data_IF_706148444392
#
_entry.id   IF_706148444392
#
_cell.length_a   1.000
_cell.length_b   1.000
_cell.length_c   1.000
_cell.angle_alpha   90.00
_cell.angle_beta   90.00
_cell.angle_gamma   90.00
#
_symmetry.space_group_name_H-M   'P 1'
#
loop_
_entity.id
_entity.type
_entity.pdbx_description
1 polymer ?
#
# COMPACT_ATOMS: atom_id res chain seq x y z
N UNK A 1 -2.48 -100.50 -71.73
CA UNK A 1 -3.86 -100.54 -70.99
C UNK A 1 -3.53 -99.96 -69.70
N UNK A 2 -4.20 -98.86 -69.49
CA UNK A 2 -4.57 -98.35 -68.60
C UNK A 2 -3.54 -97.46 -67.80
N UNK A 3 -3.15 -96.72 -68.12
CA UNK A 3 -2.72 -95.29 -67.25
C UNK A 3 -3.29 -93.88 -67.43
N UNK A 4 -4.13 -93.02 -67.89
CA UNK A 4 -4.72 -92.39 -68.12
C UNK A 4 -5.86 -91.89 -67.31
N UNK A 5 -6.48 -92.93 -67.09
CA UNK A 5 -7.37 -92.78 -66.03
C UNK A 5 -7.26 -92.25 -64.29
N UNK A 6 -6.15 -93.26 -64.07
CA UNK A 6 -5.38 -93.05 -62.77
C UNK A 6 -4.81 -91.81 -62.16
N UNK A 7 -4.30 -91.26 -63.49
CA UNK A 7 -3.33 -90.25 -63.06
C UNK A 7 -4.37 -88.64 -63.76
N UNK A 8 -5.09 -89.21 -64.29
CA UNK A 8 -6.90 -88.23 -64.38
C UNK A 8 -7.67 -87.65 -63.00
N UNK A 9 -7.94 -89.34 -62.57
CA UNK A 9 -8.31 -88.61 -61.06
C UNK A 9 -7.14 -88.53 -60.16
N UNK A 10 -5.98 -88.65 -60.13
CA UNK A 10 -5.28 -88.02 -59.22
C UNK A 10 -4.96 -86.74 -59.54
N UNK A 11 -5.22 -86.17 -60.55
CA UNK A 11 -5.00 -84.28 -60.73
C UNK A 11 -6.07 -83.90 -60.23
N UNK A 12 -7.19 -84.42 -60.32
CA UNK A 12 -8.88 -84.19 -60.03
C UNK A 12 -9.26 -84.33 -58.63
N UNK A 13 -8.41 -85.15 -57.61
CA UNK A 13 -8.27 -85.34 -56.48
C UNK A 13 -7.23 -84.01 -55.72
N UNK A 14 -6.30 -83.84 -56.83
CA UNK A 14 -5.58 -82.32 -55.89
C UNK A 14 -5.94 -81.17 -56.06
N UNK A 15 -6.58 -81.14 -57.37
CA UNK A 15 -7.92 -79.80 -57.75
C UNK A 15 -9.25 -79.91 -56.45
N UNK A 16 -9.43 -80.84 -55.94
CA UNK A 16 -10.76 -81.00 -55.11
C UNK A 16 -10.15 -80.60 -53.93
N UNK A 17 -8.57 -81.13 -53.41
CA UNK A 17 -8.33 -80.88 -52.02
C UNK A 17 -7.30 -79.45 -52.44
N UNK A 18 -7.60 -78.64 -53.04
CA UNK A 18 -7.08 -77.34 -53.18
C UNK A 18 -7.88 -76.62 -51.77
N UNK A 19 -6.76 -76.82 -50.28
CA UNK A 19 -7.03 -75.85 -49.47
C UNK A 19 -6.88 -74.83 -49.40
N UNK A 20 -8.14 -74.04 -49.83
CA UNK A 20 -7.92 -72.22 -49.68
C UNK A 20 -7.70 -72.15 -48.26
N UNK A 21 -6.15 -71.86 -48.45
CA UNK A 21 -5.45 -71.55 -47.34
C UNK A 21 -5.01 -70.32 -47.60
N UNK A 22 -5.97 -69.69 -47.82
CA UNK A 22 -5.98 -68.09 -48.25
C UNK A 22 -7.14 -67.84 -47.08
N UNK A 23 -6.46 -67.43 -45.58
CA UNK A 23 -7.49 -67.25 -44.08
C UNK A 23 -9.19 -66.14 -44.44
N UNK A 24 -10.26 -66.23 -43.90
CA UNK A 24 -11.01 -65.18 -44.35
C UNK A 24 -10.41 -63.86 -44.62
N UNK A 25 -11.03 -63.19 -45.82
CA UNK A 25 -10.02 -61.69 -45.73
C UNK A 25 -11.74 -61.06 -45.61
N UNK A 26 -11.16 -59.84 -45.07
CA UNK A 26 -12.26 -58.55 -44.17
C UNK A 26 -12.12 -57.52 -44.99
N UNK A 27 -13.91 -56.92 -45.41
CA UNK A 27 -13.65 -55.65 -45.65
C UNK A 27 -14.60 -55.10 -45.15
N UNK A 28 -14.35 -53.57 -44.91
CA UNK A 28 -12.96 -53.41 -45.06
C UNK A 28 -11.73 -54.38 -44.12
N UNK A 29 -9.90 -54.16 -44.96
CA UNK A 29 -8.94 -54.77 -43.85
C UNK A 29 -8.81 -54.53 -42.79
N UNK A 30 -8.90 -55.66 -41.83
CA UNK A 30 -7.82 -55.63 -40.57
C UNK A 30 -6.47 -55.24 -40.59
N UNK A 31 -5.87 -54.26 -39.43
CA UNK A 31 -4.76 -54.32 -39.70
C UNK A 31 -3.94 -55.54 -39.77
N UNK A 32 -2.52 -55.22 -40.44
CA UNK A 32 -2.13 -56.95 -40.86
C UNK A 32 -0.59 -57.16 -39.72
N UNK A 33 -0.63 -56.06 -38.93
CA UNK A 33 0.31 -56.35 -38.05
C UNK A 33 -0.13 -56.82 -36.31
N UNK A 34 -1.56 -56.85 -35.87
CA UNK A 34 -2.15 -56.24 -35.18
C UNK A 34 -4.31 -57.27 -35.04
N UNK A 35 -3.73 -57.34 -36.16
CA UNK A 35 -5.49 -58.23 -35.91
C UNK A 35 -5.24 -59.43 -37.26
N UNK A 36 -6.83 -60.03 -37.33
CA UNK A 36 -6.44 -60.99 -38.42
C UNK A 36 -8.31 -60.91 -38.38
N UNK A 37 -8.68 -61.61 -39.82
CA UNK A 37 -10.17 -61.51 -39.91
C UNK A 37 -10.33 -63.56 -39.80
N UNK A 38 -11.68 -63.22 -39.36
CA UNK A 38 -12.77 -64.12 -38.99
C UNK A 38 -13.57 -64.47 -40.34
N UNK A 39 -13.96 -65.67 -40.21
CA UNK A 39 -15.26 -65.75 -41.48
C UNK A 39 -16.63 -65.42 -41.07
N UNK A 40 -16.89 -64.52 -40.59
CA UNK A 40 -17.95 -63.61 -40.15
C UNK A 40 -17.73 -61.89 -40.15
N UNK A 41 -16.99 -61.76 -41.44
CA UNK A 41 -16.43 -60.44 -41.60
C UNK A 41 -16.19 -59.27 -40.09
N UNK A 42 -15.28 -59.70 -39.16
CA UNK A 42 -15.02 -59.03 -38.16
C UNK A 42 -13.82 -59.62 -37.78
N UNK A 43 -12.60 -58.41 -37.56
CA UNK A 43 -11.34 -58.30 -37.09
C UNK A 43 -11.29 -58.74 -35.83
N UNK A 44 -10.23 -59.86 -35.28
CA UNK A 44 -10.18 -60.10 -33.94
C UNK A 44 -8.69 -59.31 -33.48
N UNK A 45 -8.76 -58.45 -32.87
CA UNK A 45 -7.30 -57.83 -32.37
C UNK A 45 -6.25 -58.61 -31.75
N UNK A 46 -5.30 -58.63 -32.03
CA UNK A 46 -4.25 -58.99 -30.80
C UNK A 46 -3.98 -58.63 -29.83
N UNK A 47 -3.25 -59.23 -28.82
CA UNK A 47 -3.69 -58.44 -27.06
C UNK A 47 -2.94 -57.16 -27.37
N UNK A 48 -3.80 -56.30 -26.71
CA UNK A 48 -3.58 -54.82 -26.38
C UNK A 48 -3.76 -53.44 -27.57
N UNK A 49 -4.84 -54.25 -28.68
CA UNK A 49 -5.23 -53.98 -29.53
C UNK A 49 -6.60 -53.45 -30.15
N UNK A 50 -7.33 -52.67 -30.26
CA UNK A 50 -9.16 -52.70 -30.21
C UNK A 50 -9.62 -51.84 -31.38
N UNK A 51 -10.58 -51.63 -31.59
CA UNK A 51 -11.41 -50.83 -32.74
C UNK A 51 -11.64 -51.86 -33.86
N UNK A 52 -12.57 -51.36 -34.98
CA UNK A 52 -13.09 -52.18 -35.88
C UNK A 52 -12.10 -53.39 -36.84
N UNK A 53 -10.80 -52.19 -36.72
CA UNK A 53 -10.01 -52.72 -37.74
C UNK A 53 -8.43 -53.04 -37.11
N UNK A 54 -8.48 -53.02 -35.64
CA UNK A 54 -7.31 -53.35 -34.77
C UNK A 54 -5.93 -52.19 -34.85
N UNK A 55 -6.66 -50.86 -34.97
CA UNK A 55 -5.76 -49.81 -35.32
C UNK A 55 -5.65 -49.12 -34.36
N UNK A 56 -6.20 -49.48 -33.25
CA UNK A 56 -6.16 -48.25 -32.02
C UNK A 56 -5.65 -49.13 -30.67
N UNK A 57 -4.70 -48.84 -30.05
CA UNK A 57 -3.99 -49.03 -29.27
C UNK A 57 -4.97 -49.55 -27.86
N UNK A 58 -4.79 -50.39 -26.99
CA UNK A 58 -5.77 -50.68 -25.43
C UNK A 58 -4.70 -49.64 -24.16
N UNK A 59 -5.39 -48.72 -24.24
CA UNK A 59 -5.07 -47.74 -23.26
C UNK A 59 -4.07 -48.92 -21.57
N UNK A 60 -3.69 -48.15 -20.68
CA UNK A 60 -3.48 -48.99 -19.15
C UNK A 60 -4.68 -49.17 -18.95
N UNK A 61 -4.94 -50.50 -17.99
CA UNK A 61 -6.16 -50.24 -17.10
C UNK A 61 -6.41 -48.98 -16.35
N UNK A 62 -7.65 -48.45 -16.14
CA UNK A 62 -7.63 -47.12 -15.23
C UNK A 62 -7.15 -45.75 -15.86
N UNK A 63 -7.20 -45.76 -17.12
CA UNK A 63 -6.28 -44.66 -17.79
C UNK A 63 -7.81 -44.11 -17.95
N UNK A 64 -7.84 -42.86 -17.42
CA UNK A 64 -8.74 -41.79 -17.39
C UNK A 64 -8.78 -40.81 -18.11
N UNK A 65 -7.62 -40.05 -18.19
CA UNK A 65 -7.65 -38.58 -19.11
C UNK A 65 -5.87 -38.53 -19.86
N UNK A 66 -5.94 -40.43 -20.61
CA UNK A 66 -4.71 -40.61 -21.10
C UNK A 66 -4.91 -41.09 -22.68
N UNK A 67 -3.67 -41.26 -23.69
CA UNK A 67 -4.05 -41.68 -25.01
C UNK A 67 -2.35 -42.48 -24.85
N UNK A 68 -2.78 -43.62 -25.73
CA UNK A 68 -1.75 -44.27 -25.84
C UNK A 68 -0.79 -44.39 -27.26
N UNK A 69 0.28 -44.67 -27.40
CA UNK A 69 0.90 -45.08 -29.06
C UNK A 69 1.09 -46.46 -28.77
N UNK A 70 1.80 -47.18 -27.97
CA UNK A 70 1.75 -48.50 -27.93
C UNK A 70 0.82 -48.94 -26.81
N UNK A 71 0.26 -50.48 -26.64
CA UNK A 71 -0.56 -51.14 -25.91
C UNK A 71 0.26 -50.77 -24.63
N UNK A 72 -0.97 -50.85 -23.77
CA UNK A 72 -1.08 -50.42 -21.55
C UNK A 72 -0.17 -49.27 -21.66
N UNK A 73 0.07 -48.33 -22.60
CA UNK A 73 0.45 -46.89 -21.97
C UNK A 73 -0.84 -46.07 -21.93
N UNK A 74 -0.77 -45.12 -21.13
CA UNK A 74 -1.06 -43.83 -20.46
C UNK A 74 -0.49 -42.73 -20.14
N UNK A 75 -0.31 -42.02 -21.62
CA UNK A 75 0.32 -40.55 -21.80
C UNK A 75 -0.55 -39.68 -21.84
N UNK A 76 -0.26 -38.84 -20.73
CA UNK A 76 -1.39 -38.26 -20.20
C UNK A 76 -2.12 -36.88 -21.09
N UNK A 77 -2.94 -36.19 -21.30
CA UNK A 77 -3.18 -35.36 -22.33
C UNK A 77 -2.81 -33.76 -21.09
N UNK A 78 -3.13 -32.82 -22.26
CA UNK A 78 -2.52 -31.64 -21.55
C UNK A 78 -3.35 -31.24 -20.29
N UNK A 79 -2.64 -30.40 -19.26
CA UNK A 79 -3.38 -30.29 -18.27
C UNK A 79 -3.79 -31.81 -17.32
N UNK A 80 -3.31 -32.86 -17.70
CA UNK A 80 -3.59 -34.04 -16.48
C UNK A 80 -1.91 -34.06 -16.51
N UNK A 81 -2.01 -35.34 -15.14
CA UNK A 81 -0.69 -35.96 -14.56
C UNK A 81 -1.25 -37.35 -13.60
N UNK A 82 -0.44 -37.97 -13.53
CA UNK A 82 -0.44 -39.34 -12.32
C UNK A 82 0.04 -40.18 -13.61
N UNK A 83 -0.20 -41.52 -12.85
CA UNK A 83 0.39 -42.52 -13.26
C UNK A 83 -1.34 -43.43 -14.55
N UNK A 84 -1.91 -42.94 -14.08
CA UNK A 84 -3.45 -42.97 -15.13
C UNK A 84 -3.91 -41.97 -15.29
N UNK A 85 -3.23 -40.87 -15.50
CA UNK A 85 -4.03 -39.41 -16.01
C UNK A 85 -5.03 -38.97 -15.33
N UNK A 86 -5.20 -39.18 -13.82
CA UNK A 86 -6.03 -39.30 -12.77
C UNK A 86 -6.11 -37.66 -12.14
N UNK A 87 -4.81 -37.31 -12.29
CA UNK A 87 -4.73 -35.96 -11.53
C UNK A 87 -5.14 -34.75 -12.46
N UNK A 88 -5.73 -33.78 -12.07
CA UNK A 88 -5.96 -32.47 -13.15
C UNK A 88 -4.82 -32.05 -12.53
N UNK A 89 -3.89 -31.42 -13.04
CA UNK A 89 -2.92 -29.96 -12.73
C UNK A 89 -3.49 -28.69 -13.54
N UNK A 90 -4.58 -28.98 -14.13
CA UNK A 90 -4.70 -26.97 -13.95
C UNK A 90 -5.33 -26.70 -12.95
N UNK A 91 -4.83 -25.54 -12.73
CA UNK A 91 -5.09 -24.61 -11.07
C UNK A 91 -6.37 -24.16 -11.39
N UNK A 92 -6.72 -23.81 -12.57
CA UNK A 92 -8.53 -23.24 -12.23
C UNK A 92 -9.43 -24.25 -12.37
N UNK A 93 -9.37 -25.48 -12.60
CA UNK A 93 -9.91 -26.44 -11.95
C UNK A 93 -11.10 -26.45 -10.58
N UNK A 94 -9.55 -25.71 -9.71
CA UNK A 94 -10.25 -25.64 -8.11
C UNK A 94 -10.99 -24.19 -7.83
N UNK A 95 -11.01 -23.52 -9.15
CA UNK A 95 -11.54 -22.28 -9.03
C UNK A 95 -10.96 -20.91 -7.84
N UNK A 96 -9.56 -20.90 -8.06
CA UNK A 96 -8.92 -20.22 -6.80
C UNK A 96 -9.29 -18.67 -6.85
N UNK A 97 -9.54 -18.36 -7.90
CA UNK A 97 -10.20 -16.83 -8.05
C UNK A 97 -11.73 -16.32 -7.52
N UNK A 98 -11.64 -15.42 -6.10
CA UNK A 98 -12.69 -15.10 -5.97
C UNK A 98 -13.32 -13.73 -6.36
N UNK A 99 -14.33 -13.64 -6.03
CA UNK A 99 -14.88 -12.52 -6.16
C UNK A 99 -15.79 -12.15 -7.87
N UNK A 100 -16.09 -13.85 -8.14
CA UNK A 100 -15.76 -13.59 -9.99
C UNK A 100 -15.32 -12.91 -10.93
N UNK A 101 -13.91 -13.07 -10.59
CA UNK A 101 -12.72 -12.71 -10.93
C UNK A 101 -12.52 -14.05 -12.57
N UNK A 102 -11.73 -13.79 -13.73
CA UNK A 102 -11.66 -14.87 -14.40
C UNK A 102 -10.10 -15.62 -13.96
N UNK A 103 -10.24 -16.53 -13.89
CA UNK A 103 -9.10 -17.67 -14.23
C UNK A 103 -8.45 -18.38 -15.34
N UNK A 104 -7.13 -18.07 -15.22
CA UNK A 104 -6.40 -18.57 -16.29
C UNK A 104 -5.42 -19.14 -16.49
N UNK A 105 -5.32 -20.69 -16.64
CA UNK A 105 -4.35 -21.55 -16.63
C UNK A 105 -3.24 -21.21 -16.91
N UNK A 106 -2.14 -21.19 -16.18
CA UNK A 106 -0.41 -21.17 -17.18
C UNK A 106 0.14 -22.36 -16.98
N UNK A 107 1.44 -22.29 -17.97
CA UNK A 107 2.26 -23.52 -17.06
C UNK A 107 2.52 -24.18 -16.38
N UNK A 108 2.67 -25.46 -15.84
CA UNK A 108 3.09 -25.99 -14.66
C UNK A 108 2.20 -25.87 -13.88
N UNK A 109 0.90 -26.23 -13.77
CA UNK A 109 0.13 -25.99 -12.91
C UNK A 109 -0.28 -24.36 -12.38
N UNK A 110 0.34 -23.64 -12.59
CA UNK A 110 0.16 -22.02 -12.26
C UNK A 110 -0.95 -21.44 -13.02
N UNK A 111 -1.49 -20.32 -12.41
CA UNK A 111 -2.69 -19.56 -12.70
C UNK A 111 -2.63 -18.19 -12.58
N UNK A 112 -2.93 -17.63 -13.22
CA UNK A 112 -3.47 -15.87 -12.73
C UNK A 112 -4.76 -15.82 -13.28
N UNK A 113 -5.33 -14.84 -12.05
CA UNK A 113 -6.76 -14.45 -12.06
C UNK A 113 -6.97 -12.93 -12.69
N UNK A 114 -7.76 -12.60 -13.05
CA UNK A 114 -8.13 -11.36 -13.75
C UNK A 114 -9.04 -10.73 -12.96
N UNK A 115 -9.04 -9.91 -12.03
CA UNK A 115 -10.02 -9.42 -11.04
C UNK A 115 -10.64 -8.78 -11.43
N UNK A 116 -12.16 -8.50 -11.58
CA UNK A 116 -12.98 -7.76 -11.59
C UNK A 116 -12.96 -6.24 -10.96
N UNK A 117 -13.68 -5.45 -11.42
CA UNK A 117 -13.11 -3.99 -11.22
C UNK A 117 -13.74 -3.86 -9.74
N UNK A 118 -12.90 -3.54 -8.75
CA UNK A 118 -13.11 -3.18 -7.28
C UNK A 118 -12.65 -4.15 -6.45
N UNK A 119 -11.66 -5.57 -7.25
CA UNK A 119 -10.84 -6.47 -6.35
C UNK A 119 -10.28 -6.44 -6.79
N UNK A 120 -9.08 -6.60 -5.95
CA UNK A 120 -7.31 -6.94 -6.45
C UNK A 120 -6.94 -8.15 -5.27
N UNK A 121 -5.29 -8.47 -5.52
CA UNK A 121 -4.92 -10.12 -4.93
C UNK A 121 -4.66 -10.84 -5.83
N UNK A 122 -3.45 -11.59 -5.90
CA UNK A 122 -3.43 -13.16 -6.46
C UNK A 122 -4.88 -13.64 -6.59
N UNK A 123 -5.66 -13.62 -5.86
CA UNK A 123 -6.87 -14.48 -5.80
C UNK A 123 -7.97 -13.56 -5.93
N UNK A 124 -7.78 -12.50 -6.41
CA UNK A 124 -9.07 -11.30 -6.43
C UNK A 124 -9.97 -11.50 -4.54
N UNK A 125 -9.11 -11.87 -3.68
CA UNK A 125 -9.78 -12.42 -2.05
C UNK A 125 -9.91 -11.01 -1.77
N UNK A 126 -8.77 -9.79 -2.16
CA UNK A 126 -9.26 -8.36 -1.11
C UNK A 126 -10.10 -7.14 -2.48
N UNK A 127 -10.68 -6.65 -1.39
CA UNK A 127 -11.27 -5.65 -2.08
C UNK A 127 -10.02 -3.69 -2.55
N UNK A 128 -10.78 -4.06 -4.04
CA UNK A 128 -9.47 -2.97 -4.09
C UNK A 128 -9.64 -1.74 -3.08
N UNK A 129 -8.28 -1.28 -2.91
CA UNK A 129 -8.67 0.13 -1.96
C UNK A 129 -8.97 1.15 -2.66
N UNK A 130 -9.47 2.49 -2.29
CA UNK A 130 -9.67 3.57 -3.10
C UNK A 130 -9.02 3.89 -3.96
N UNK A 131 -7.60 3.66 -3.72
CA UNK A 131 -6.22 4.43 -4.60
C UNK A 131 -6.05 3.88 -5.83
N UNK A 132 -6.82 2.24 -5.72
CA UNK A 132 -6.89 1.71 -6.97
C UNK A 132 -8.63 2.15 -8.10
N UNK A 133 -9.36 2.49 -7.07
CA UNK A 133 -10.66 2.34 -7.83
C UNK A 133 -10.77 3.62 -8.23
N UNK A 134 -10.61 4.78 -7.55
CA UNK A 134 -10.81 6.29 -7.81
C UNK A 134 -9.59 7.11 -8.15
N UNK A 135 -8.72 6.36 -8.46
CA UNK A 135 -7.08 6.83 -8.73
C UNK A 135 -6.80 7.60 -7.60
N UNK A 136 -5.15 8.09 -7.53
CA UNK A 136 -4.89 8.70 -6.48
C UNK A 136 -5.22 9.94 -6.15
N UNK A 137 -5.49 10.63 -5.41
CA UNK A 137 -6.11 11.40 -4.97
C UNK A 137 -5.25 12.31 -3.99
N UNK A 138 -3.51 11.98 -3.75
CA UNK A 138 -2.51 12.87 -3.04
C UNK A 138 -2.38 13.68 -4.35
N UNK A 139 -1.73 15.34 -3.81
CA UNK A 139 -1.57 16.00 -4.39
C UNK A 139 0.19 15.86 -4.28
N UNK A 140 0.54 17.08 -4.94
CA UNK A 140 2.02 17.27 -4.63
C UNK A 140 3.28 16.03 -5.21
N UNK A 141 2.65 14.66 -5.92
CA UNK A 141 4.00 13.86 -6.08
C UNK A 141 3.58 12.92 -4.71
N UNK A 142 2.69 13.21 -4.37
CA UNK A 142 2.30 11.77 -2.63
C UNK A 142 2.08 10.86 -3.91
N UNK A 143 2.48 9.47 -2.62
CA UNK A 143 2.05 8.16 -2.98
C UNK A 143 0.56 7.77 -2.25
N UNK A 144 -0.25 7.19 -2.85
CA UNK A 144 -1.50 6.89 -2.03
C UNK A 144 -0.95 5.40 -1.83
N UNK A 145 -1.40 5.24 -0.75
CA UNK A 145 -1.35 4.09 0.08
C UNK A 145 -2.70 3.75 0.71
N UNK A 146 -3.02 1.95 -0.08
CA UNK A 146 -3.79 1.31 0.49
C UNK A 146 -3.29 0.57 2.26
N UNK A 147 -4.38 0.38 2.83
CA UNK A 147 -3.99 -0.32 4.21
C UNK A 147 -4.68 -1.49 3.50
N UNK A 148 -4.17 -2.55 2.76
CA UNK A 148 -4.73 -3.70 1.99
C UNK A 148 -5.90 -3.91 1.74
N UNK A 149 -6.71 -3.16 1.93
CA UNK A 149 -7.79 -3.29 1.36
C UNK A 149 -9.31 -2.94 2.89
N UNK A 150 -8.14 -2.92 3.55
CA UNK A 150 -9.23 -2.94 4.93
C UNK A 150 -9.62 -0.96 5.39
N UNK A 151 -8.88 -0.08 4.72
CA UNK A 151 -9.20 1.61 4.45
C UNK A 151 -10.36 1.60 3.85
N UNK A 152 -11.33 2.21 4.70
CA UNK A 152 -12.96 2.78 4.03
C UNK A 152 -12.13 4.20 3.38
N UNK A 153 -11.06 4.28 3.29
CA UNK A 153 -10.48 5.70 3.19
C UNK A 153 -9.20 5.92 2.24
N UNK A 154 -8.77 6.53 1.44
CA UNK A 154 -7.56 6.42 0.86
C UNK A 154 -6.61 7.33 1.89
N UNK A 155 -5.53 6.94 1.85
CA UNK A 155 -4.31 7.51 2.90
C UNK A 155 -3.17 8.01 1.79
N UNK A 156 -2.45 8.89 2.14
CA UNK A 156 -1.56 9.28 1.64
C UNK A 156 0.06 9.85 1.79
N UNK A 157 1.20 9.08 1.50
CA UNK A 157 2.74 9.69 2.04
C UNK A 157 3.19 11.05 1.23
N UNK A 158 3.16 11.76 1.99
CA UNK A 158 3.36 13.12 1.80
C UNK A 158 5.18 12.99 1.20
N UNK A 159 5.62 14.10 0.32
CA UNK A 159 6.75 14.46 0.12
C UNK A 159 7.31 15.44 1.16
N UNK A 160 8.73 15.73 1.52
CA UNK A 160 9.13 16.42 1.96
C UNK A 160 8.42 17.96 1.96
N UNK A 161 8.54 18.55 3.16
CA UNK A 161 7.54 19.90 2.90
C UNK A 161 5.77 19.57 2.89
N UNK A 162 5.60 18.57 2.42
CA UNK A 162 3.92 18.61 2.50
C UNK A 162 3.40 17.72 3.44
N UNK A 163 1.96 18.26 4.08
CA UNK A 163 1.40 16.91 4.74
C UNK A 163 0.33 17.25 4.59
N UNK A 164 -1.17 17.08 5.65
CA UNK A 164 -2.68 16.60 5.20
C UNK A 164 -2.76 15.41 5.23
N UNK A 165 -4.34 15.19 4.95
CA UNK A 165 -4.89 13.86 4.52
C UNK A 165 -4.52 13.70 2.88
N UNK A 166 -4.08 14.41 2.06
CA UNK A 166 -3.52 14.19 0.58
C UNK A 166 -2.96 15.14 0.60
N UNK A 167 -1.66 15.45 1.03
CA UNK A 167 -0.66 16.35 0.67
C UNK A 167 -1.21 17.45 0.17
N UNK A 168 -2.40 18.16 0.56
CA UNK A 168 -2.96 19.27 -0.15
C UNK A 168 -1.79 20.61 0.80
N UNK A 169 -1.59 19.92 2.03
CA UNK A 169 -0.74 21.48 3.39
C UNK A 169 0.75 21.33 2.47
N UNK A 170 1.06 22.38 2.19
CA UNK A 170 2.35 23.24 1.94
C UNK A 170 3.21 23.18 3.30
N UNK A 171 3.56 22.08 3.97
CA UNK A 171 4.49 22.58 5.35
C UNK A 171 5.94 23.41 4.69
N UNK A 172 5.73 24.69 4.66
CA UNK A 172 6.53 25.51 4.82
C UNK A 172 8.56 25.42 4.58
N UNK A 173 8.96 25.08 4.00
CA UNK A 173 10.62 24.93 4.12
C UNK A 173 11.14 26.52 4.90
N UNK A 174 10.69 26.98 4.85
CA UNK A 174 10.63 28.24 6.04
C UNK A 174 9.49 28.49 6.91
N UNK A 175 9.17 27.96 7.91
CA UNK A 175 7.61 27.98 8.98
C UNK A 175 7.37 29.45 9.19
N UNK A 176 8.16 30.72 8.35
CA UNK A 176 7.62 31.85 8.73
C UNK A 176 6.88 32.58 7.21
N UNK A 177 6.91 31.67 6.41
CA UNK A 177 5.60 32.02 5.02
C UNK A 177 4.89 30.83 4.61
N UNK A 178 3.42 31.55 5.07
CA UNK A 178 3.24 33.26 5.15
C UNK A 178 3.57 33.09 6.90
N UNK A 179 3.81 35.15 7.27
CA UNK A 179 4.20 35.01 8.34
C UNK A 179 3.68 34.73 9.33
N UNK A 180 3.40 33.66 10.31
CA UNK A 180 2.46 33.65 11.24
C UNK A 180 2.29 33.97 12.72
N UNK A 181 3.26 35.15 12.77
CA UNK A 181 2.80 36.53 13.48
C UNK A 181 2.46 37.29 13.07
N UNK A 182 0.82 37.46 14.08
CA UNK A 182 0.15 38.53 13.95
C UNK A 182 0.80 40.21 15.03
N UNK A 183 -0.31 41.00 14.71
CA UNK A 183 0.35 41.99 15.26
C UNK A 183 1.91 42.39 15.52
N UNK A 184 1.98 42.23 14.08
CA UNK A 184 3.67 42.85 13.98
C UNK A 184 4.87 41.94 14.66
N UNK A 185 4.01 40.92 15.35
CA UNK A 185 5.48 39.61 15.64
C UNK A 185 6.26 39.63 14.77
N UNK A 186 7.69 39.76 15.22
CA UNK A 186 8.79 39.42 14.18
C UNK A 186 9.36 37.82 14.41
N UNK A 187 8.96 36.81 13.02
CA UNK A 187 8.86 35.56 13.21
C UNK A 187 10.51 35.13 12.93
N UNK A 188 10.96 33.63 13.63
CA UNK A 188 12.20 33.28 12.97
C UNK A 188 12.25 31.62 13.05
N UNK A 189 12.48 31.42 12.21
CA UNK A 189 12.19 29.89 11.83
C UNK A 189 13.15 29.11 12.60
N UNK A 190 12.98 27.97 13.08
CA UNK A 190 13.61 27.44 13.97
C UNK A 190 14.13 25.71 13.44
N UNK A 191 13.62 25.50 12.22
CA UNK A 191 13.32 24.35 11.77
C UNK A 191 12.68 23.03 11.92
N UNK A 192 11.88 23.71 11.33
CA UNK A 192 9.99 22.39 11.89
C UNK A 192 8.95 22.97 12.24
N UNK A 193 9.48 24.09 13.00
CA UNK A 193 8.43 24.89 13.62
C UNK A 193 9.24 26.67 13.66
N UNK A 194 7.64 27.30 14.16
CA UNK A 194 8.48 28.98 14.55
C UNK A 194 8.35 29.21 15.74
N UNK A 195 9.10 30.52 15.29
CA UNK A 195 9.21 31.60 16.95
C UNK A 195 8.71 32.82 16.64
N UNK A 196 7.78 33.40 17.26
CA UNK A 196 7.08 34.63 17.48
C UNK A 196 7.60 35.51 18.70
N UNK A 197 8.78 36.71 18.24
CA UNK A 197 8.91 37.70 19.37
C UNK A 197 7.69 38.85 19.16
N UNK A 198 7.45 38.64 19.93
CA UNK A 198 5.53 39.71 20.52
C UNK A 198 5.95 41.03 20.74
N UNK A 199 5.30 42.10 20.38
CA UNK A 199 5.38 43.56 20.37
C UNK A 199 4.87 43.73 22.25
N UNK A 200 4.92 44.56 23.01
CA UNK A 200 4.58 45.29 24.18
C UNK A 200 3.28 44.73 24.28
N UNK A 201 2.24 44.12 24.99
CA UNK A 201 1.22 43.93 24.89
C UNK A 201 0.39 42.41 24.40
N UNK A 202 0.93 41.43 23.78
CA UNK A 202 0.86 40.71 23.37
C UNK A 202 1.24 39.73 23.75
N UNK A 203 0.58 38.45 23.97
CA UNK A 203 1.52 36.96 24.38
C UNK A 203 1.02 35.88 23.39
N UNK A 204 1.25 34.77 24.07
CA UNK A 204 0.97 33.41 23.00
C UNK A 204 1.62 33.03 21.73
N UNK A 205 1.71 31.92 20.75
CA UNK A 205 2.64 31.73 20.21
C UNK A 205 2.85 32.76 18.35
N UNK A 206 1.81 32.68 18.07
CA UNK A 206 1.46 33.85 17.34
C UNK A 206 1.47 35.26 17.46
N UNK A 207 1.33 35.79 19.18
CA UNK A 207 1.12 37.31 19.20
C UNK A 207 -0.38 37.73 19.12
N UNK A 208 -1.42 36.78 18.61
CA UNK A 208 -2.54 37.04 18.54
C UNK A 208 -3.34 37.46 20.00
N UNK A 209 -3.24 37.25 21.01
CA UNK A 209 -3.44 37.18 22.35
C UNK A 209 -2.77 38.48 22.93
N UNK A 210 -3.87 39.54 23.22
CA UNK A 210 -3.52 40.67 24.28
C UNK A 210 -3.22 40.12 25.57
N UNK A 211 -2.38 40.30 26.28
CA UNK A 211 -1.69 40.52 27.07
C UNK A 211 -2.40 41.27 28.04
N UNK A 212 -3.79 40.80 28.55
CA UNK A 212 -4.83 41.69 29.22
C UNK A 212 -4.63 41.41 30.77
N UNK A 213 -4.02 41.99 31.38
CA UNK A 213 -4.24 42.20 32.83
C UNK A 213 -5.62 42.46 33.01
N UNK A 214 -6.57 41.77 33.62
CA UNK A 214 -7.87 41.66 34.45
C UNK A 214 -7.32 42.73 35.90
N UNK A 215 -7.76 43.95 35.60
CA UNK A 215 -8.12 44.78 36.74
C UNK A 215 -8.90 44.33 37.24
N UNK A 216 -9.22 44.07 38.68
CA UNK A 216 -10.51 43.27 39.68
C UNK A 216 -11.49 44.28 39.51
N UNK A 217 -12.16 44.15 38.28
CA UNK A 217 -13.60 44.73 38.03
C UNK A 217 -14.52 43.34 38.47
N UNK A 218 -14.48 42.58 38.18
CA UNK A 218 -15.36 40.98 37.94
C UNK A 218 -15.50 40.51 39.51
N UNK A 219 -14.86 41.19 40.35
CA UNK A 219 -14.64 40.83 42.13
C UNK A 219 -15.40 41.95 42.99
N UNK A 220 -15.76 42.94 42.06
CA UNK A 220 -16.55 43.96 42.86
C UNK A 220 -18.13 43.26 42.96
N UNK A 221 -18.85 42.76 42.31
CA UNK A 221 -20.05 41.94 41.88
C UNK A 221 -20.99 41.22 43.10
N UNK A 222 -19.21 39.96 43.22
CA UNK A 222 -19.64 39.31 43.99
C UNK A 222 -19.36 39.72 45.29
N UNK A 223 -18.45 40.47 45.96
CA UNK A 223 -17.85 41.21 47.30
C UNK A 223 -18.92 42.39 47.95
N UNK A 224 -20.14 42.73 47.15
CA UNK A 224 -21.33 43.31 47.82
C UNK A 224 -22.37 42.41 49.02
N UNK A 225 -22.25 41.29 48.64
CA UNK A 225 -23.29 39.78 48.89
C UNK A 225 -22.50 39.31 50.36
N UNK A 226 -21.59 39.08 50.96
CA UNK A 226 -21.10 38.47 51.98
C UNK A 226 -19.25 39.43 52.73
N UNK A 227 -19.90 40.20 53.19
CA UNK A 227 -19.15 41.21 53.87
C UNK A 227 -17.52 40.40 54.46
N UNK A 228 -16.13 41.34 54.92
CA UNK A 228 -15.49 40.97 56.07
C UNK A 228 -14.38 39.94 54.81
N UNK A 229 -13.13 40.94 54.62
CA UNK A 229 -11.80 40.89 54.65
C UNK A 229 -11.76 39.27 55.48
N UNK A 230 -10.99 38.55 54.58
CA UNK A 230 -9.60 38.10 54.75
C UNK A 230 -9.61 37.00 54.11
N UNK A 231 -9.48 36.37 52.98
CA UNK A 231 -9.01 35.25 52.56
C UNK A 231 -7.54 36.05 51.43
N UNK A 232 -6.56 35.51 52.34
CA UNK A 232 -4.91 35.96 51.73
C UNK A 232 -4.61 34.99 50.36
N UNK A 233 -5.71 35.21 49.13
CA UNK A 233 -5.05 34.20 48.15
C UNK A 233 -4.17 35.06 47.27
N UNK A 234 -2.95 34.46 47.65
CA UNK A 234 -1.80 34.88 46.86
C UNK A 234 -2.03 34.61 45.37
N UNK A 235 -2.81 35.80 44.52
CA UNK A 235 -3.00 36.13 42.82
C UNK A 235 -1.34 36.21 43.17
N UNK A 236 -0.42 34.81 42.47
CA UNK A 236 0.65 35.19 41.48
C UNK A 236 0.53 35.78 40.37
N UNK A 237 0.70 37.24 39.95
CA UNK A 237 0.89 37.87 39.22
C UNK A 237 1.85 38.34 39.18
N UNK A 238 3.10 38.23 40.38
CA UNK A 238 4.23 38.89 39.94
C UNK A 238 5.07 39.34 38.96
N UNK A 239 4.66 41.00 38.70
CA UNK A 239 5.85 41.65 38.75
C UNK A 239 6.95 41.22 38.01
N UNK A 240 7.14 40.79 36.49
CA UNK A 240 8.19 41.09 35.74
C UNK A 240 8.80 42.45 34.97
N UNK A 241 7.70 43.38 34.69
CA UNK A 241 7.88 44.52 34.23
C UNK A 241 7.88 45.66 34.93
N UNK A 242 7.75 45.50 35.87
CA UNK A 242 8.50 46.06 37.04
C UNK A 242 9.46 46.39 37.77
N UNK A 243 9.76 45.22 37.96
CA UNK A 243 11.33 44.78 38.20
C UNK A 243 12.50 44.89 37.62
N UNK A 244 12.34 44.65 35.89
CA UNK A 244 13.51 45.31 35.28
C UNK A 244 13.04 47.00 35.33
N UNK A 245 12.59 47.61 35.42
CA UNK A 245 12.60 48.57 35.34
C UNK A 245 12.61 49.60 36.76
N UNK A 246 12.14 48.59 38.16
CA UNK A 246 12.63 49.05 39.36
C UNK A 246 14.71 48.74 39.52
N UNK A 247 14.93 47.46 39.12
CA UNK A 247 16.31 47.16 39.37
C UNK A 247 17.05 47.68 38.37
N UNK A 248 17.01 48.55 36.87
CA UNK A 248 17.53 49.51 36.12
C UNK A 248 17.97 50.95 37.02
N UNK A 249 16.16 51.21 37.47
CA UNK A 249 16.60 52.28 38.26
C UNK A 249 17.30 52.41 39.43
N UNK A 250 17.42 51.79 40.17
CA UNK A 250 18.36 51.23 41.58
C UNK A 250 19.55 50.90 41.28
N UNK A 251 19.94 50.09 40.52
CA UNK A 251 21.08 50.29 39.58
C UNK A 251 21.99 51.43 39.25
N UNK A 252 21.44 52.81 38.65
CA UNK A 252 21.54 53.73 38.46
C UNK A 252 21.19 54.99 39.18
N UNK A 253 19.93 55.02 40.71
CA UNK A 253 20.30 55.23 41.89
C UNK A 253 21.47 55.15 42.73
N UNK A 254 22.02 53.57 42.72
CA UNK A 254 22.79 53.48 43.78
C UNK A 254 24.31 53.76 43.37
N UNK A 255 24.67 54.36 41.96
CA UNK A 255 25.33 54.90 41.65
C UNK A 255 25.88 56.26 41.69
N UNK A 256 24.24 56.93 41.62
CA UNK A 256 24.53 58.19 42.31
C UNK A 256 24.79 59.04 43.82
N UNK A 257 23.93 57.26 44.47
CA UNK A 257 23.99 57.62 45.95
C UNK A 257 25.66 57.50 46.36
N UNK A 258 25.99 56.52 45.48
CA UNK A 258 27.85 56.52 46.12
C UNK A 258 28.89 57.76 45.70
N UNK A 259 28.12 59.16 44.94
CA UNK A 259 28.62 60.00 44.90
C UNK A 259 28.77 61.02 45.66
N UNK A 260 27.13 61.24 46.49
CA UNK A 260 26.78 62.19 47.20
C UNK A 260 27.18 61.92 48.43
N UNK A 261 28.03 60.91 49.33
CA UNK A 261 28.45 60.61 50.70
C UNK A 261 29.48 61.34 50.84
N UNK A 262 29.88 62.56 50.19
CA UNK A 262 31.12 63.37 51.16
C UNK A 262 30.35 65.27 50.92
N UNK A 263 29.49 65.36 52.12
CA UNK A 263 29.71 66.96 52.40
C UNK A 263 28.59 67.62 52.41
N UNK A 264 27.71 67.42 53.18
CA UNK A 264 26.94 68.63 54.24
C UNK A 264 25.50 69.30 53.47
N UNK A 265 24.98 69.60 53.75
CA UNK A 265 23.18 70.34 53.89
C UNK A 265 23.11 71.64 52.60
N UNK A 266 22.42 71.26 52.10
CA UNK A 266 21.56 72.51 52.10
C UNK A 266 20.34 72.38 51.34
N UNK A 267 18.36 72.11 52.00
CA UNK A 267 17.23 72.30 50.67
C UNK A 267 17.55 72.96 49.76
N UNK A 268 16.32 72.57 48.70
CA UNK A 268 14.81 73.44 47.84
C UNK A 268 14.73 72.93 46.54
N UNK A 269 13.66 72.78 46.39
CA UNK A 269 12.87 73.17 44.83
C UNK A 269 13.12 72.20 43.53
N UNK A 270 12.05 71.42 43.40
CA UNK A 270 11.67 70.25 42.20
C UNK A 270 11.48 71.27 41.22
N UNK A 271 12.36 71.25 40.42
CA UNK A 271 11.49 71.90 39.31
C UNK A 271 11.64 71.48 37.98
N UNK A 272 10.66 70.89 37.29
CA UNK A 272 10.34 70.18 36.11
C UNK A 272 10.51 71.16 35.03
N UNK A 273 11.18 70.81 33.67
CA UNK A 273 11.00 70.51 32.75
C UNK A 273 10.99 69.25 31.86
N UNK A 274 10.38 68.44 31.14
CA UNK A 274 10.07 68.62 29.39
C UNK A 274 11.02 68.38 28.44
N UNK A 275 10.38 67.20 28.01
CA UNK A 275 10.79 66.77 26.55
C UNK A 275 12.21 66.65 26.31
N UNK A 276 12.79 65.34 26.10
CA UNK A 276 13.80 64.66 25.59
C UNK A 276 13.63 63.40 24.32
N UNK A 277 13.70 64.06 22.89
CA UNK A 277 13.64 63.81 21.67
C UNK A 277 15.15 63.10 21.39
N UNK A 278 14.57 61.61 20.35
CA UNK A 278 15.39 60.68 19.87
C UNK A 278 16.50 60.82 19.18
N UNK A 279 17.37 61.69 19.36
CA UNK A 279 18.68 60.93 18.15
C UNK A 279 20.15 61.01 18.90
N UNK A 280 20.93 60.41 18.34
CA UNK A 280 22.24 59.68 18.75
C UNK A 280 22.41 58.44 19.43
N UNK A 281 22.42 57.13 18.83
CA UNK A 281 23.27 56.12 18.89
C UNK A 281 23.05 55.26 17.68
N UNK A 282 24.17 55.70 16.63
CA UNK A 282 24.72 54.78 15.96
C UNK A 282 26.27 54.85 16.06
N UNK A 283 26.77 54.09 16.81
CA UNK A 283 28.30 53.44 15.97
C UNK A 283 28.47 51.93 16.94
N UNK A 284 29.00 51.61 16.65
CA UNK A 284 30.57 50.36 17.07
C UNK A 284 29.85 48.86 17.88
N UNK A 285 29.47 48.31 16.24
CA UNK A 285 29.19 46.57 16.25
C UNK A 285 30.35 46.79 15.81
N UNK A 286 31.41 46.05 16.13
CA UNK A 286 32.96 45.26 15.33
C UNK A 286 33.65 44.18 16.33
N UNK A 287 33.63 43.26 15.67
CA UNK A 287 34.15 41.97 15.28
C UNK A 287 34.37 41.14 17.07
N UNK A 288 33.96 40.02 17.04
CA UNK A 288 34.85 38.83 17.02
C UNK A 288 34.12 37.83 16.36
N UNK A 289 35.61 36.53 15.90
CA UNK A 289 35.18 35.68 14.92
C UNK A 289 34.81 34.30 15.53
N UNK A 290 33.79 33.69 14.94
CA UNK A 290 34.93 32.51 14.16
C UNK A 290 33.33 31.57 13.03
#
# INVERSE_FOLDING_TARGET
MIATGALLRVLLLLLAFGHSTYGAECDPPCDPQYGFCEADNVCRCHVGWEGPLCDKCVTAPGCVNGVCKEPWQCICKDGWDGRFCEIDVRACTSTPCANNGTCVDLEKGQYECSCTPGFSGKDCEHKAGPCVINGSPCQHGGACVDDEGQASHASCLCPPGFSGNFCEIVAATNSCTPNPCENDGVCTDIGGDFRCRCPAGFVDKTCSRPAICFTILGVLTSLVVLGTVAIVFLNKCETWVTNLRYNHMLRKKKNLLLQYNSGEELAVNIIFPEKIDMTTFNKEAGDEEI
#
